data_IF_487991065854
#
_entry.id   IF_487991065854
#
_cell.length_a   1.000
_cell.length_b   1.000
_cell.length_c   1.000
_cell.angle_alpha   90.00
_cell.angle_beta   90.00
_cell.angle_gamma   90.00
#
_symmetry.space_group_name_H-M   'P 1'
#
loop_
_entity.id
_entity.type
_entity.pdbx_description
1 polymer ?
#
# COMPACT_ATOMS: atom_id res chain seq x y z
N UNK A 1 -11.82 -24.52 8.35
CA UNK A 1 -11.88 -23.13 8.51
C UNK A 1 -10.34 -22.53 8.35
N UNK A 2 -10.21 -21.37 7.36
CA UNK A 2 -8.63 -20.91 7.60
C UNK A 2 -9.10 -19.74 8.25
N UNK A 3 -8.19 -19.94 9.07
CA UNK A 3 -7.46 -18.22 10.13
C UNK A 3 -7.93 -16.86 9.27
N UNK A 4 -8.01 -16.23 9.47
CA UNK A 4 -8.40 -14.48 9.01
C UNK A 4 -9.39 -14.37 8.53
N UNK A 5 -9.65 -13.25 8.00
CA UNK A 5 -10.90 -13.04 7.51
C UNK A 5 -11.68 -13.52 6.46
N UNK A 6 -13.01 -13.68 6.24
CA UNK A 6 -13.58 -14.23 5.44
C UNK A 6 -14.77 -13.63 4.87
N UNK A 7 -14.74 -13.92 3.52
CA UNK A 7 -15.59 -12.76 2.96
C UNK A 7 -17.09 -12.97 2.48
N UNK A 8 -17.91 -12.01 2.31
CA UNK A 8 -19.57 -12.41 2.53
C UNK A 8 -19.80 -12.65 1.61
N UNK A 9 -21.00 -13.39 1.05
CA UNK A 9 -21.75 -14.02 0.45
C UNK A 9 -21.61 -13.27 -1.11
N UNK A 10 -21.34 -12.23 -1.13
CA UNK A 10 -21.54 -11.13 -1.98
C UNK A 10 -20.37 -11.38 -3.03
N UNK A 11 -19.23 -10.36 -2.36
CA UNK A 11 -18.01 -10.75 -2.77
C UNK A 11 -17.18 -12.22 -3.09
N UNK A 12 -17.53 -13.40 -2.51
CA UNK A 12 -17.49 -14.60 -2.55
C UNK A 12 -18.13 -15.23 -4.25
N UNK A 13 -19.35 -14.63 -4.37
CA UNK A 13 -19.74 -15.10 -5.89
C UNK A 13 -19.23 -13.68 -7.02
N UNK A 14 -19.48 -13.06 -6.45
CA UNK A 14 -18.94 -11.67 -7.65
C UNK A 14 -17.10 -11.92 -8.52
N UNK A 15 -15.86 -12.16 -7.36
CA UNK A 15 -14.91 -12.19 -7.43
C UNK A 15 -14.88 -13.20 -9.04
N UNK A 16 -15.23 -14.59 -8.97
CA UNK A 16 -15.18 -15.31 -10.24
C UNK A 16 -15.35 -14.47 -11.53
N UNK A 17 -16.38 -13.20 -11.46
CA UNK A 17 -16.87 -12.88 -12.59
C UNK A 17 -16.24 -12.03 -12.98
N UNK A 18 -15.42 -11.48 -12.21
CA UNK A 18 -14.23 -10.16 -12.38
C UNK A 18 -12.81 -10.75 -12.67
N UNK A 19 -12.89 -12.08 -12.74
CA UNK A 19 -11.17 -12.80 -12.50
C UNK A 19 -10.55 -12.23 -11.66
N UNK A 20 -10.91 -12.26 -10.44
CA UNK A 20 -10.51 -11.34 -8.86
C UNK A 20 -10.95 -12.49 -7.84
N UNK A 21 -9.80 -12.18 -6.83
CA UNK A 21 -9.47 -13.03 -5.96
C UNK A 21 -10.10 -12.39 -4.46
N UNK A 22 -10.57 -13.15 -3.66
CA UNK A 22 -10.92 -13.08 -2.39
C UNK A 22 -9.98 -12.93 -1.45
N UNK A 23 -9.80 -11.91 -0.47
CA UNK A 23 -8.64 -11.65 0.35
C UNK A 23 -8.39 -12.90 0.88
N UNK A 24 -9.47 -14.42 1.72
CA UNK A 24 -9.01 -15.21 2.06
C UNK A 24 -8.27 -16.36 0.72
N UNK A 25 -8.76 -15.78 -0.34
CA UNK A 25 -8.05 -16.93 -1.30
C UNK A 25 -6.63 -16.39 -1.52
N UNK A 26 -6.11 -15.45 -1.48
CA UNK A 26 -4.75 -14.62 -1.59
C UNK A 26 -4.32 -14.94 -0.77
N UNK A 27 -4.71 -14.98 0.92
CA UNK A 27 -4.01 -15.64 1.90
C UNK A 27 -3.95 -17.11 1.80
N UNK A 28 -4.73 -17.44 1.18
CA UNK A 28 -4.06 -19.32 1.18
C UNK A 28 -3.14 -19.55 0.11
N UNK A 29 -2.83 -18.30 -1.03
CA UNK A 29 -1.61 -18.91 -2.12
C UNK A 29 -0.63 -18.58 -1.40
N UNK A 30 -0.57 -17.48 -0.46
CA UNK A 30 0.15 -17.18 -0.06
C UNK A 30 1.05 -17.46 1.77
N UNK A 31 0.10 -18.64 1.70
CA UNK A 31 -0.06 -19.39 3.09
C UNK A 31 -0.01 -18.56 4.25
N UNK A 32 -0.91 -18.13 4.37
CA UNK A 32 -0.98 -16.97 5.72
C UNK A 32 -1.57 -17.72 6.92
N UNK A 33 -2.21 -19.28 6.24
CA UNK A 33 -2.91 -19.74 7.27
C UNK A 33 -2.10 -20.38 8.33
N UNK A 34 -0.73 -20.38 8.37
CA UNK A 34 0.03 -21.07 9.40
C UNK A 34 0.37 -19.42 10.26
N UNK A 35 0.16 -18.32 9.53
CA UNK A 35 0.19 -17.25 10.63
C UNK A 35 -1.09 -16.93 11.62
N UNK A 36 -2.13 -17.05 10.38
CA UNK A 36 -3.42 -16.83 11.08
C UNK A 36 -3.74 -18.01 12.23
N UNK A 37 -3.05 -19.07 12.47
CA UNK A 37 -3.19 -20.31 13.14
C UNK A 37 -2.10 -19.82 14.35
N UNK A 38 -1.56 -18.82 14.36
CA UNK A 38 -0.74 -18.55 15.83
C UNK A 38 -1.10 -17.18 16.02
N UNK A 39 -2.04 -16.50 15.72
CA UNK A 39 -2.94 -15.19 15.80
C UNK A 39 -1.54 -14.38 15.30
N UNK A 40 -1.14 -14.03 14.54
CA UNK A 40 -0.29 -13.20 13.70
C UNK A 40 -1.13 -12.59 12.81
N UNK A 41 -2.03 -11.84 13.05
CA UNK A 41 -2.55 -10.68 12.60
C UNK A 41 -2.62 -9.69 12.14
N UNK A 42 -0.90 -9.10 12.02
CA UNK A 42 -0.86 -7.42 12.27
C UNK A 42 -1.29 -7.15 13.45
N UNK A 43 -1.71 -7.92 14.22
CA UNK A 43 -1.62 -7.09 16.25
C UNK A 43 -0.39 -6.09 16.66
N UNK A 44 -0.35 -4.37 16.96
CA UNK A 44 0.50 -4.27 17.35
C UNK A 44 1.31 -3.53 15.91
N UNK A 45 0.97 -3.73 15.01
CA UNK A 45 1.81 -3.04 14.10
C UNK A 45 1.25 -2.15 13.41
N UNK A 46 1.99 -0.97 13.15
CA UNK A 46 1.27 -0.38 12.41
C UNK A 46 1.74 -0.04 11.17
N UNK A 47 1.22 -0.01 9.43
CA UNK A 47 1.18 -0.01 8.49
C UNK A 47 0.97 1.53 7.74
N UNK A 48 2.21 2.19 7.64
CA UNK A 48 1.86 3.71 6.21
C UNK A 48 1.52 3.22 4.98
N UNK A 49 0.37 3.78 5.01
CA UNK A 49 0.03 3.38 3.05
C UNK A 49 0.68 4.91 2.71
N UNK A 50 1.01 4.80 1.24
CA UNK A 50 1.59 6.21 0.77
C UNK A 50 0.98 6.62 -0.49
N UNK A 51 -0.21 7.44 0.02
CA UNK A 51 -1.09 7.81 -1.23
C UNK A 51 -1.27 8.99 -2.03
N UNK A 52 -1.48 8.94 -3.47
CA UNK A 52 -1.35 10.53 -4.26
C UNK A 52 -2.72 10.48 -4.79
N UNK A 53 -3.40 9.93 -4.29
CA UNK A 53 -5.23 9.86 -4.87
C UNK A 53 -5.55 9.74 -3.26
N UNK A 54 -7.32 9.99 -4.19
CA UNK A 54 -8.28 10.37 -2.40
C UNK A 54 -8.73 8.31 -2.67
N UNK A 55 -9.46 8.02 -1.44
CA UNK A 55 -10.56 7.10 -1.75
C UNK A 55 -11.50 7.17 -0.73
N UNK A 56 -12.62 6.73 -1.07
CA UNK A 56 -13.74 6.28 -0.75
C UNK A 56 -14.09 5.64 0.80
N UNK A 57 -13.91 6.81 2.27
CA UNK A 57 -14.07 5.90 3.45
C UNK A 57 -15.85 5.13 3.27
N UNK A 58 -16.77 5.11 2.79
CA UNK A 58 -17.66 4.31 2.48
C UNK A 58 -17.21 3.03 2.20
N UNK A 59 -16.92 3.21 1.28
CA UNK A 59 -16.30 1.85 0.69
C UNK A 59 -15.38 1.12 1.52
N UNK A 60 -14.52 1.45 1.68
CA UNK A 60 -13.76 1.33 2.97
C UNK A 60 -14.45 0.25 4.64
N UNK A 61 -15.07 0.80 4.65
CA UNK A 61 -16.81 0.74 5.63
C UNK A 61 -17.42 -0.41 5.14
N UNK A 62 -17.81 -0.60 4.24
CA UNK A 62 -18.66 -1.58 3.38
C UNK A 62 -17.84 -2.84 2.74
N UNK A 63 -16.27 -2.59 3.01
CA UNK A 63 -15.73 -3.74 2.86
C UNK A 63 -15.24 -4.67 3.91
N UNK A 64 -15.16 -3.58 5.10
CA UNK A 64 -14.66 -3.98 6.47
C UNK A 64 -16.23 -4.99 6.88
N UNK A 65 -17.44 -4.42 6.44
CA UNK A 65 -18.37 -4.86 6.98
C UNK A 65 -19.18 -5.80 6.29
N UNK A 66 -18.37 -6.42 5.13
CA UNK A 66 -18.47 -7.62 3.79
C UNK A 66 -17.16 -8.71 4.52
N UNK A 67 -15.87 -8.26 5.28
CA UNK A 67 -15.09 -9.40 5.37
C UNK A 67 -15.28 -9.04 7.40
N UNK A 68 -16.16 -8.87 8.26
CA UNK A 68 -16.54 -8.65 9.58
C UNK A 68 -15.01 -8.39 9.92
N UNK A 69 -14.31 -7.72 9.58
CA UNK A 69 -13.45 -6.88 10.22
C UNK A 69 -13.53 -5.04 10.81
N UNK A 70 -12.27 -5.02 11.78
CA UNK A 70 -13.09 -3.62 12.43
C UNK A 70 -11.45 -3.12 12.94
N UNK A 71 -10.80 -2.73 11.03
CA UNK A 71 -9.38 -2.56 11.42
C UNK A 71 -9.31 -1.08 11.15
N UNK A 72 -8.71 -0.53 12.10
CA UNK A 72 -8.11 1.23 12.63
C UNK A 72 -7.32 1.64 11.11
N UNK A 73 -7.95 2.34 10.55
CA UNK A 73 -7.52 3.17 9.71
C UNK A 73 -7.55 5.02 10.02
N UNK A 74 -6.36 5.15 10.07
CA UNK A 74 -6.60 6.54 9.79
C UNK A 74 -5.88 7.68 8.61
N UNK A 75 -6.12 9.02 8.79
CA UNK A 75 -6.08 9.82 7.84
C UNK A 75 -5.08 10.49 7.57
N UNK A 76 -3.86 10.78 7.25
CA UNK A 76 -2.64 12.16 7.26
C UNK A 76 -2.81 12.84 5.98
N UNK A 77 -3.04 13.82 6.20
CA UNK A 77 -2.98 14.68 5.27
C UNK A 77 -2.16 16.02 4.95
N UNK A 78 -0.86 15.53 3.95
CA UNK A 78 0.00 16.22 3.49
C UNK A 78 -0.15 17.40 2.27
N UNK A 79 0.00 18.58 2.35
CA UNK A 79 -0.14 19.88 1.32
C UNK A 79 -1.69 19.92 1.37
N UNK A 80 -2.38 19.43 2.01
CA UNK A 80 -3.96 19.11 1.94
C UNK A 80 -4.44 18.01 1.59
N UNK A 81 -3.82 17.13 1.08
CA UNK A 81 -4.25 15.89 0.62
C UNK A 81 -4.53 15.57 -0.73
N UNK A 82 -4.41 14.52 -0.96
CA UNK A 82 -4.96 14.00 -2.45
C UNK A 82 -5.86 14.42 -2.91
N UNK A 83 -5.55 15.42 -3.43
CA UNK A 83 -7.24 15.97 -4.09
C UNK A 83 -8.17 15.25 -4.57
N UNK A 84 -8.80 15.25 -6.19
CA UNK A 84 -10.05 14.45 -6.63
C UNK A 84 -9.25 13.91 -7.60
N UNK A 85 -8.65 13.39 -8.00
CA UNK A 85 -8.04 12.15 -9.01
C UNK A 85 -8.79 11.09 -9.69
N UNK A 86 -8.27 10.45 -10.73
CA UNK A 86 -8.89 9.08 -11.01
C UNK A 86 -8.11 7.56 -10.36
N UNK A 87 -7.58 8.18 -9.99
CA UNK A 87 -6.59 6.82 -8.87
C UNK A 87 -7.44 6.37 -7.83
N UNK A 88 -8.48 6.65 -7.35
CA UNK A 88 -9.17 6.40 -6.21
C UNK A 88 -9.46 4.61 -5.65
N UNK A 89 -9.60 4.05 -7.27
CA UNK A 89 -9.27 2.50 -7.36
C UNK A 89 -8.18 2.05 -6.41
N UNK A 90 -6.92 2.49 -6.81
CA UNK A 90 -5.67 1.91 -6.21
C UNK A 90 -5.05 2.10 -4.68
N UNK A 91 -6.02 3.57 -3.67
CA UNK A 91 -6.02 3.68 -2.92
C UNK A 91 -6.88 3.24 -2.05
N UNK A 92 -8.29 2.64 -2.60
CA UNK A 92 -9.12 1.52 -1.92
C UNK A 92 -8.09 0.18 -1.74
N UNK A 93 -8.01 -0.23 -2.83
CA UNK A 93 -7.12 -1.48 -3.24
C UNK A 93 -5.72 -1.74 -1.96
N UNK A 94 -5.32 -0.74 -1.66
CA UNK A 94 -4.03 -1.07 -0.87
C UNK A 94 -4.47 -0.92 0.34
N UNK A 95 -5.41 -0.06 1.14
CA UNK A 95 -6.48 0.25 2.20
C UNK A 95 -6.98 -1.23 2.52
N UNK A 96 -8.22 -2.30 1.72
CA UNK A 96 -8.27 -2.77 1.76
C UNK A 96 -7.75 -4.49 1.58
N UNK A 97 -6.61 -4.54 1.07
CA UNK A 97 -5.60 -5.62 1.09
C UNK A 97 -5.02 -5.55 2.04
N UNK A 98 -4.51 -4.61 2.89
CA UNK A 98 -4.13 -4.79 4.37
C UNK A 98 -5.34 -5.14 5.41
N UNK A 99 -6.41 -4.94 5.22
CA UNK A 99 -7.68 -5.01 6.36
C UNK A 99 -7.83 -6.29 5.37
N UNK A 100 -7.71 -7.15 4.47
CA UNK A 100 -7.92 -8.16 4.18
C UNK A 100 -7.02 -9.56 4.79
N UNK A 101 -5.33 -8.87 4.80
CA UNK A 101 -4.76 -9.68 5.48
C UNK A 101 -4.21 -9.85 6.49
N UNK A 102 -4.15 -8.55 6.79
CA UNK A 102 -3.74 -8.37 8.65
C UNK A 102 -4.72 -7.18 9.35
N UNK A 103 -6.04 -7.58 9.55
CA UNK A 103 -7.24 -6.85 10.28
C UNK A 103 -7.18 -6.78 11.42
N UNK A 104 -5.96 -6.79 12.63
CA UNK A 104 -5.69 -6.24 13.71
C UNK A 104 -4.17 -5.11 13.41
N UNK A 105 -3.95 -4.94 12.21
CA UNK A 105 -2.65 -3.94 12.10
C UNK A 105 -3.63 -2.40 12.01
N UNK A 106 -2.95 -1.62 12.93
CA UNK A 106 -3.35 -0.27 12.43
C UNK A 106 -2.68 0.75 10.86
N UNK A 107 -3.45 1.31 10.50
CA UNK A 107 -2.95 1.71 9.23
C UNK A 107 -3.58 3.21 9.26
N UNK A 108 -2.15 3.58 8.98
CA UNK A 108 -2.00 5.57 8.51
C UNK A 108 -1.77 5.29 7.32
N UNK A 109 -3.08 6.28 6.88
CA UNK A 109 -3.12 6.32 5.23
C UNK A 109 -2.62 7.93 5.11
N UNK A 110 -1.33 8.17 4.28
CA UNK A 110 -0.72 9.29 4.30
C UNK A 110 -1.08 9.95 2.72
N UNK A 111 -1.65 10.91 2.78
CA UNK A 111 -2.54 11.28 1.23
C UNK A 111 -2.09 12.89 0.90
N UNK A 112 -0.88 12.71 -0.27
CA UNK A 112 -0.61 13.99 -0.77
C UNK A 112 -0.87 14.57 -1.70
N UNK A 113 -0.71 15.82 -2.56
CA UNK A 113 -0.83 15.82 -4.18
C UNK A 113 -0.33 15.07 -4.79
N UNK A 114 -1.01 14.22 -6.04
CA UNK A 114 -0.24 13.93 -7.15
C UNK A 114 0.80 14.63 -7.56
N UNK A 115 1.74 14.68 -7.30
CA UNK A 115 3.34 15.80 -7.81
C UNK A 115 4.46 15.74 -6.82
N UNK A 116 5.82 16.11 -7.47
CA UNK A 116 7.04 16.20 -7.31
C UNK A 116 7.53 16.13 -5.54
N UNK A 117 6.84 17.27 -5.43
CA UNK A 117 6.44 17.79 -4.01
C UNK A 117 5.69 17.39 -3.24
N UNK A 118 4.33 16.57 -3.68
CA UNK A 118 3.65 16.12 -2.43
C UNK A 118 4.56 14.63 -2.19
N UNK A 119 4.88 14.05 -3.58
CA UNK A 119 5.71 13.11 -3.09
C UNK A 119 6.72 12.81 -2.32
N UNK A 120 7.52 13.90 -2.48
CA UNK A 120 8.67 13.80 -1.20
C UNK A 120 8.21 14.62 0.26
N UNK A 121 7.48 14.88 0.09
CA UNK A 121 6.66 16.02 1.22
C UNK A 121 5.86 14.57 2.45
N UNK A 122 5.56 13.79 1.33
CA UNK A 122 4.53 12.38 1.68
C UNK A 122 5.62 11.28 2.27
N UNK A 123 6.57 10.99 1.71
CA UNK A 123 7.55 9.85 2.01
C UNK A 123 7.86 11.12 3.67
N UNK A 124 8.87 12.26 3.25
CA UNK A 124 9.17 12.99 4.31
C UNK A 124 7.99 12.76 6.03
N UNK A 125 7.17 12.69 5.99
CA UNK A 125 5.95 13.16 6.95
C UNK A 125 5.87 11.86 7.47
N UNK A 126 6.50 10.16 6.62
CA UNK A 126 6.04 8.93 7.15
C UNK A 126 7.61 8.82 8.31
N UNK A 127 8.67 9.22 7.18
CA UNK A 127 10.26 8.69 7.65
C UNK A 127 10.03 9.59 9.12
N UNK A 128 9.98 11.15 9.22
CA UNK A 128 10.05 11.75 10.18
C UNK A 128 8.73 11.59 11.56
N UNK A 129 7.88 11.05 10.82
CA UNK A 129 7.11 10.52 12.06
C UNK A 129 7.63 9.27 12.89
N UNK A 130 8.36 8.01 12.39
CA UNK A 130 8.74 6.99 12.70
C UNK A 130 7.51 6.30 13.39
N UNK A 131 6.30 6.67 13.45
CA UNK A 131 5.79 5.52 13.99
C UNK A 131 5.05 4.37 13.35
N UNK A 132 5.51 4.01 12.01
CA UNK A 132 4.81 3.05 11.32
C UNK A 132 5.91 1.84 10.97
N UNK A 133 6.06 0.85 11.81
CA UNK A 133 7.18 -0.37 11.09
C UNK A 133 6.97 -0.25 9.47
N UNK A 134 6.14 -0.47 8.92
CA UNK A 134 5.61 -1.10 7.19
C UNK A 134 5.49 -0.22 6.71
N UNK A 135 5.83 0.56 5.70
CA UNK A 135 5.70 1.36 4.96
C UNK A 135 5.19 0.32 3.37
N UNK A 136 4.30 0.77 3.00
CA UNK A 136 3.62 0.16 1.48
C UNK A 136 3.34 1.11 0.59
N UNK A 137 3.73 1.42 -1.15
CA UNK A 137 3.23 2.23 -1.82
C UNK A 137 2.99 1.51 -3.06
N UNK A 138 1.85 1.40 -3.84
CA UNK A 138 1.78 1.40 -5.28
C UNK A 138 2.22 2.33 -6.20
N UNK A 139 2.63 3.65 -5.74
CA UNK A 139 3.07 4.75 -6.84
C UNK A 139 4.39 5.20 -7.24
N UNK A 140 4.71 5.15 -7.98
CA UNK A 140 5.87 4.91 -9.01
C UNK A 140 5.91 4.95 -10.59
N UNK A 141 7.06 5.52 -10.87
CA UNK A 141 7.41 6.26 -12.03
C UNK A 141 8.90 5.13 -12.40
N UNK A 142 9.12 5.49 -13.78
CA UNK A 142 10.20 5.01 -14.23
C UNK A 142 11.83 6.45 -13.51
N UNK A 143 12.65 5.99 -13.17
CA UNK A 143 13.91 6.77 -12.81
C UNK A 143 14.26 7.84 -13.76
N UNK A 144 14.47 7.11 -15.16
CA UNK A 144 14.62 8.23 -16.36
C UNK A 144 13.61 9.30 -16.42
N UNK A 145 12.51 9.38 -15.93
CA UNK A 145 11.15 10.12 -15.98
C UNK A 145 11.20 10.93 -14.83
N UNK A 146 12.02 10.57 -14.12
CA UNK A 146 12.01 11.28 -12.04
C UNK A 146 12.99 12.37 -11.90
N UNK A 147 13.60 12.34 -12.64
CA UNK A 147 14.84 13.47 -12.45
C UNK A 147 15.77 12.99 -10.97
N UNK A 148 17.05 13.38 -11.43
CA UNK A 148 17.94 13.09 -10.35
C UNK A 148 17.99 13.28 -9.20
N UNK A 149 17.28 14.97 -8.56
CA UNK A 149 17.14 15.36 -7.59
C UNK A 149 15.83 14.64 -6.86
N UNK A 150 14.77 14.29 -6.90
CA UNK A 150 13.75 13.56 -6.68
C UNK A 150 14.51 11.90 -6.47
N UNK A 151 14.96 11.46 -7.28
CA UNK A 151 15.64 9.54 -7.05
C UNK A 151 17.01 9.97 -5.46
N UNK A 152 17.37 11.61 -5.48
CA UNK A 152 18.43 11.50 -4.86
C UNK A 152 18.00 11.74 -3.22
N UNK A 153 16.68 12.59 -3.59
CA UNK A 153 15.82 12.82 -1.89
C UNK A 153 14.97 11.62 -1.76
N UNK A 154 14.24 10.41 -2.65
CA UNK A 154 13.72 9.29 -2.10
C UNK A 154 14.67 9.02 -1.22
N UNK A 155 15.79 8.37 -1.95
CA UNK A 155 17.44 7.44 -1.59
C UNK A 155 17.45 7.86 0.15
N UNK A 156 17.45 9.55 0.31
CA UNK A 156 18.12 10.05 1.59
C UNK A 156 17.15 9.11 2.15
N UNK A 157 15.84 9.21 2.24
CA UNK A 157 14.73 9.13 2.87
C UNK A 157 14.57 7.44 3.64
N UNK A 158 14.70 7.12 2.33
CA UNK A 158 14.52 5.37 2.49
C UNK A 158 15.75 5.14 3.34
N UNK A 159 17.13 5.33 2.74
CA UNK A 159 18.18 5.41 4.02
C UNK A 159 18.02 5.92 5.46
N UNK A 160 17.25 6.63 5.67
CA UNK A 160 16.76 7.44 7.18
C UNK A 160 15.72 6.17 7.43
N UNK A 161 14.56 6.22 6.87
CA UNK A 161 13.70 5.18 7.20
C UNK A 161 14.51 3.51 7.39
N UNK A 162 15.34 2.98 7.07
CA UNK A 162 16.46 1.68 6.99
C UNK A 162 16.75 1.67 7.99
N UNK A 163 17.33 2.87 8.70
CA UNK A 163 18.29 3.45 9.97
C UNK A 163 17.58 3.70 11.07
N UNK A 164 16.24 3.35 11.43
CA UNK A 164 14.65 3.72 11.99
C UNK A 164 14.45 2.34 12.61
N UNK A 165 14.36 1.38 11.39
CA UNK A 165 13.90 0.15 11.08
C UNK A 165 12.34 -0.07 10.50
N UNK A 166 12.08 1.04 9.96
CA UNK A 166 10.91 0.75 8.84
C UNK A 166 11.65 0.01 7.90
N UNK A 167 10.36 -0.66 7.22
CA UNK A 167 10.54 -1.74 5.94
C UNK A 167 9.44 -0.94 4.93
N UNK A 168 9.84 -0.51 4.19
CA UNK A 168 9.50 -0.11 2.71
C UNK A 168 9.37 -0.91 1.46
N UNK A 169 7.84 -1.00 0.86
CA UNK A 169 7.87 -2.21 0.24
C UNK A 169 7.11 -1.23 -0.88
N UNK A 170 7.56 -1.51 -1.99
CA UNK A 170 6.85 -0.95 -3.47
C UNK A 170 6.46 -1.93 -4.71
N UNK A 171 5.57 -1.13 -5.15
CA UNK A 171 5.26 -2.25 -6.36
C UNK A 171 5.87 -2.20 -7.60
N UNK A 172 6.53 -3.20 -8.18
CA UNK A 172 7.72 -3.22 -9.09
C UNK A 172 7.06 -3.11 -10.42
N UNK A 173 5.59 -2.63 -10.68
CA UNK A 173 5.25 -2.46 -11.85
C UNK A 173 4.55 -3.30 -12.07
N UNK A 174 3.20 -2.87 -13.76
CA UNK A 174 2.25 -3.64 -13.93
C UNK A 174 2.57 -4.58 -15.34
N UNK A 175 3.49 -3.82 -16.45
CA UNK A 175 4.04 -4.58 -17.23
C UNK A 175 5.27 -4.71 -17.33
N UNK A 176 6.01 -5.64 -16.25
CA UNK A 176 7.11 -6.41 -16.48
C UNK A 176 8.70 -5.62 -16.95
N UNK A 177 9.12 -5.77 -18.05
CA UNK A 177 10.36 -5.15 -18.79
C UNK A 177 9.63 -4.50 -19.77
N UNK A 178 8.74 -3.89 -19.93
CA UNK A 178 8.64 -2.81 -20.95
C UNK A 178 7.27 -1.90 -20.15
N UNK A 179 7.87 -1.50 -18.63
CA UNK A 179 7.25 -0.70 -17.47
C UNK A 179 7.71 1.00 -18.12
N UNK A 180 8.92 0.74 -18.88
CA UNK A 180 9.29 2.12 -18.86
C UNK A 180 9.94 2.28 -20.47
N UNK A 181 8.86 1.60 -21.30
CA UNK A 181 8.59 1.63 -22.58
C UNK A 181 10.01 1.70 -23.62
N UNK A 182 11.12 1.52 -22.58
CA UNK A 182 12.49 1.08 -23.78
C UNK A 182 13.01 -0.37 -23.45
N UNK A 183 12.66 -1.27 -24.24
CA UNK A 183 13.50 -2.45 -24.57
C UNK A 183 14.64 -2.47 -24.03
N UNK A 184 15.02 -1.93 -22.52
CA UNK A 184 16.90 -1.94 -22.30
C UNK A 184 15.94 -2.57 -20.65
N UNK A 185 16.76 -3.74 -20.21
CA UNK A 185 16.93 -3.99 -18.82
C UNK A 185 17.57 -3.42 -17.89
N UNK A 186 16.65 -2.02 -17.92
CA UNK A 186 16.96 -1.53 -16.53
C UNK A 186 15.34 -1.09 -16.09
N UNK A 187 14.65 -1.73 -15.98
CA UNK A 187 13.39 -1.49 -15.13
C UNK A 187 13.63 -1.00 -13.80
N UNK A 188 13.42 0.26 -13.21
CA UNK A 188 14.16 0.45 -11.58
C UNK A 188 13.21 1.51 -11.33
N UNK A 189 11.92 0.70 -10.79
CA UNK A 189 10.71 2.02 -10.49
C UNK A 189 11.36 1.89 -9.13
N UNK A 190 11.05 3.58 -8.76
CA UNK A 190 11.19 4.30 -7.75
C UNK A 190 11.52 3.86 -6.61
N UNK A 191 10.94 2.70 -5.69
CA UNK A 191 11.01 2.16 -4.38
C UNK A 191 11.74 0.96 -4.01
N UNK A 192 12.36 0.91 -5.66
CA UNK A 192 13.47 -0.01 -5.50
C UNK A 192 15.16 0.59 -5.62
N UNK A 193 14.89 1.73 -4.49
CA UNK A 193 16.44 2.08 -4.23
C UNK A 193 17.71 0.81 -3.63
N UNK A 194 18.72 0.77 -4.63
CA UNK A 194 19.67 0.46 -4.20
C UNK A 194 19.96 0.15 -2.61
N UNK A 195 20.32 -0.83 -1.50
CA UNK A 195 20.66 -0.70 -0.66
C UNK A 195 22.41 -1.21 -1.44
#
# INVERSE_FOLDING_TARGET
ATGGPQPCSAASSAAPGQDAYTANEIAGAYNFNSLYGNGDEGAAIKVALFELEPNSTSDIAAYQSCYGTNTTVNYIKEDGGAGSGSGQGEAALDIEDVIGLAPKATMDVYQAPNSNTGLIDNYTAIVDNDTDQVVSTSWGECESESGSSIISAEGTLFEQAATQGQTIYAAAGDDGSTDCETPVWRSTIRAASRT
#
